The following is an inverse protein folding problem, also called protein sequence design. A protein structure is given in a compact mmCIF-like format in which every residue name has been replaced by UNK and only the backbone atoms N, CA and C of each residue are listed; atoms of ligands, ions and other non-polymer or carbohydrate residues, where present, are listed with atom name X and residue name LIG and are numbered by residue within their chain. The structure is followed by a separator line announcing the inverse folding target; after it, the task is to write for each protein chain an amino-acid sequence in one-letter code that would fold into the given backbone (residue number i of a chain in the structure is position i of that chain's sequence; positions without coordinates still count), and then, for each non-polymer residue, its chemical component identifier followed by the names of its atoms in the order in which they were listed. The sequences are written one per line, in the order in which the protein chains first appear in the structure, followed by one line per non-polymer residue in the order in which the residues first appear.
data_IF_289864051624
#
_entry.id   IF_289864051624
#
_cell.length_a   1.000
_cell.length_b   1.000
_cell.length_c   1.000
_cell.angle_alpha   90.00
_cell.angle_beta   90.00
_cell.angle_gamma   90.00
#
_symmetry.space_group_name_H-M   'P 1'
#
loop_
_entity.id
_entity.type
_entity.pdbx_description
1 polymer ?
#
# COMPACT_ATOMS: atom_id res chain seq x y z
N UNK A 1 27.97 -9.00 3.24
CA UNK A 1 27.69 -7.95 2.23
C UNK A 1 27.84 -6.40 3.13
N UNK A 2 28.07 -5.33 2.77
CA UNK A 2 28.01 -4.21 3.64
C UNK A 2 26.40 -3.52 3.37
N UNK A 3 25.96 -3.05 4.32
CA UNK A 3 25.15 -2.07 3.96
C UNK A 3 25.07 -1.14 2.75
N UNK A 4 25.94 -0.65 2.15
CA UNK A 4 26.17 0.25 0.70
C UNK A 4 26.08 -1.16 -0.43
N UNK A 5 26.86 -1.86 -0.21
CA UNK A 5 26.61 -3.31 -1.11
C UNK A 5 25.07 -3.74 -1.46
N UNK A 6 24.90 -3.90 -0.50
CA UNK A 6 23.39 -4.18 -0.53
C UNK A 6 22.24 -2.96 -0.55
N UNK A 7 22.49 -2.18 -1.07
CA UNK A 7 21.53 -0.46 -1.50
C UNK A 7 22.13 -0.81 -2.89
N UNK A 8 23.45 -0.83 -2.86
CA UNK A 8 23.61 -0.99 -4.99
C UNK A 8 22.90 -2.26 -5.27
N UNK A 9 23.06 -3.32 -4.66
CA UNK A 9 22.17 -4.42 -5.59
C UNK A 9 20.63 -4.34 -5.75
N UNK A 10 20.14 -3.87 -4.87
CA UNK A 10 18.96 -3.34 -4.59
C UNK A 10 18.74 -2.38 -5.83
N UNK A 11 19.15 -1.54 -5.92
CA UNK A 11 18.87 -0.37 -7.12
C UNK A 11 19.24 -0.83 -8.16
N UNK A 12 20.41 -1.93 -8.11
CA UNK A 12 20.29 -2.37 -9.44
C UNK A 12 19.18 -3.20 -10.14
N UNK A 13 18.65 -4.57 -8.82
CA UNK A 13 17.07 -4.60 -9.39
C UNK A 13 16.29 -4.12 -9.52
N UNK A 14 15.92 -3.28 -9.14
CA UNK A 14 14.85 -1.76 -9.57
C UNK A 14 15.09 -1.38 -10.98
N UNK A 15 16.41 -1.00 -11.54
CA UNK A 15 16.77 -0.74 -12.35
C UNK A 15 16.21 -2.17 -13.84
N UNK A 16 16.57 -3.40 -13.64
CA UNK A 16 16.35 -4.32 -14.23
C UNK A 16 14.69 -4.43 -14.47
N UNK A 17 14.01 -3.94 -13.57
CA UNK A 17 12.81 -4.15 -13.72
C UNK A 17 11.85 -3.31 -14.41
N UNK A 18 11.19 -4.53 -15.35
CA UNK A 18 9.80 -4.04 -16.75
C UNK A 18 9.03 -2.94 -16.11
N UNK A 19 8.13 -2.06 -16.53
CA UNK A 19 7.17 -1.56 -16.58
C UNK A 19 5.94 -2.30 -15.67
N UNK A 20 5.84 -3.63 -16.14
CA UNK A 20 4.97 -4.78 -15.82
C UNK A 20 5.17 -4.77 -14.33
N UNK A 21 6.18 -4.82 -14.32
CA UNK A 21 7.13 -5.95 -12.95
C UNK A 21 6.35 -4.48 -11.71
N UNK A 22 7.16 -3.54 -12.13
CA UNK A 22 6.65 -2.25 -11.34
C UNK A 22 5.64 -2.09 -11.00
N UNK A 23 4.38 -2.20 -11.98
CA UNK A 23 2.93 -1.71 -11.95
C UNK A 23 2.26 -3.07 -10.83
N UNK A 24 2.93 -3.83 -10.88
CA UNK A 24 2.72 -4.95 -10.02
C UNK A 24 2.64 -5.01 -8.89
N UNK A 25 3.93 -4.46 -8.68
CA UNK A 25 4.72 -4.38 -7.38
C UNK A 25 3.62 -3.01 -6.42
N UNK A 26 3.55 -1.85 -6.99
CA UNK A 26 2.53 -0.65 -7.16
C UNK A 26 1.08 -1.39 -6.38
N UNK A 27 0.66 -2.13 -7.56
CA UNK A 27 -0.53 -2.84 -6.88
C UNK A 27 -0.92 -3.28 -6.26
N UNK A 28 0.12 -4.60 -5.52
CA UNK A 28 0.47 -5.35 -4.36
C UNK A 28 0.53 -4.71 -3.19
N UNK A 29 1.31 -3.08 -3.49
CA UNK A 29 1.02 -2.46 -2.21
C UNK A 29 -0.11 -1.80 -1.76
N UNK A 30 -0.59 -1.05 -3.25
CA UNK A 30 -1.71 -0.41 -3.09
C UNK A 30 -2.44 -1.42 -2.05
N UNK A 31 -3.22 -2.91 -2.46
CA UNK A 31 -3.74 -3.64 -2.22
C UNK A 31 -3.83 -4.01 -0.27
N UNK A 32 -2.37 -4.15 -0.12
CA UNK A 32 -1.97 -3.98 1.32
C UNK A 32 -2.61 -2.95 2.12
N UNK A 33 -2.09 -1.91 1.69
CA UNK A 33 -1.90 -0.56 2.53
C UNK A 33 -3.81 -0.90 2.62
N UNK A 34 -4.75 -0.86 1.77
CA UNK A 34 -6.14 -0.65 1.92
C UNK A 34 -6.51 -1.69 2.81
N UNK A 35 -5.67 -3.24 2.87
CA UNK A 35 -6.10 -4.12 3.67
C UNK A 35 -5.86 -3.31 5.46
N UNK A 36 -4.61 -3.02 5.50
CA UNK A 36 -3.98 -2.52 6.72
C UNK A 36 -5.27 -1.77 7.33
N UNK A 37 -5.45 -0.43 6.00
CA UNK A 37 -6.58 0.47 6.71
C UNK A 37 -7.98 0.01 7.12
N UNK A 38 -8.60 -0.88 6.40
CA UNK A 38 -9.60 -2.11 6.78
C UNK A 38 -9.52 -2.42 8.25
N UNK A 39 -8.61 -3.19 8.34
CA UNK A 39 -8.59 -3.26 10.15
C UNK A 39 -8.23 -2.07 11.00
N UNK A 40 -7.87 -1.12 10.30
CA UNK A 40 -7.60 0.01 11.40
C UNK A 40 -8.97 0.78 11.77
N UNK A 41 -9.85 0.90 10.09
CA UNK A 41 -11.39 1.34 10.42
C UNK A 41 -11.59 0.01 11.43
N UNK A 42 -12.04 -1.55 11.30
CA UNK A 42 -13.44 -2.58 12.31
C UNK A 42 -12.99 -1.97 13.26
N UNK A 43 -11.63 -1.57 13.62
CA UNK A 43 -10.80 -1.95 15.66
C UNK A 43 -11.17 -0.64 15.84
N UNK A 44 -11.48 0.59 15.03
CA UNK A 44 -12.22 2.17 15.72
C UNK A 44 -13.62 1.93 15.60
N UNK A 45 -14.29 1.29 14.70
CA UNK A 45 -16.11 1.11 14.84
C UNK A 45 -16.04 -0.28 14.79
N UNK A 46 -16.05 -0.90 15.97
CA UNK A 46 -16.42 -2.26 16.15
C UNK A 46 -17.91 -2.71 15.40
N UNK A 47 -18.82 -2.21 15.39
CA UNK A 47 -20.04 -2.41 14.82
C UNK A 47 -20.22 -2.06 13.86
N UNK A 48 -19.04 -1.41 12.75
CA UNK A 48 -19.03 -1.09 11.09
C UNK A 48 -19.98 -1.89 10.05
N UNK A 49 -20.66 -1.97 9.69
CA UNK A 49 -20.81 -3.07 8.27
C UNK A 49 -19.75 -3.18 7.24
N UNK A 50 -19.67 -3.69 6.52
CA UNK A 50 -18.40 -4.12 5.33
C UNK A 50 -18.67 -3.02 4.57
N UNK A 51 -20.27 -2.51 4.29
CA UNK A 51 -20.19 -1.49 3.38
C UNK A 51 -19.77 0.37 4.18
N UNK A 52 -19.63 0.41 5.14
CA UNK A 52 -19.18 1.39 6.19
C UNK A 52 -17.88 1.74 6.21
N UNK A 53 -17.32 -0.03 6.46
CA UNK A 53 -15.81 -0.04 6.46
C UNK A 53 -15.56 0.72 4.91
N UNK A 54 -15.79 0.07 3.88
CA UNK A 54 -15.48 0.04 2.72
C UNK A 54 -15.47 2.04 2.37
N UNK A 55 -17.07 2.70 2.78
CA UNK A 55 -16.99 3.36 2.60
C UNK A 55 -16.19 4.52 3.21
N UNK A 56 -15.83 4.65 4.67
CA UNK A 56 -14.75 4.90 5.65
C UNK A 56 -13.22 4.96 5.04
N UNK A 57 -12.74 3.45 3.76
CA UNK A 57 -11.67 3.44 3.26
C UNK A 57 -11.79 4.34 2.25
N UNK A 58 -12.60 4.64 1.47
CA UNK A 58 -12.42 5.25 0.39
C UNK A 58 -12.70 7.59 0.29
N UNK A 59 -12.92 7.21 1.66
CA UNK A 59 -12.71 8.79 2.24
C UNK A 59 -11.43 9.22 2.57
N UNK A 60 -11.03 8.08 3.11
CA UNK A 60 -9.35 7.67 3.84
C UNK A 60 -8.29 8.47 2.21
N UNK A 61 -8.95 7.36 1.43
CA UNK A 61 -7.85 7.63 0.12
C UNK A 61 -7.89 8.87 -0.31
N UNK A 62 -9.25 9.49 -0.47
CA UNK A 62 -9.93 10.57 -1.20
C UNK A 62 -8.73 11.65 -0.18
N UNK A 63 -8.97 11.69 1.12
CA UNK A 63 -8.20 12.53 1.81
C UNK A 63 -6.65 12.38 1.49
N UNK A 64 -6.18 11.55 1.54
CA UNK A 64 -5.07 11.41 1.43
C UNK A 64 -4.41 11.94 -0.10
N UNK A 65 -4.73 11.93 -1.19
CA UNK A 65 -4.77 12.99 -2.26
C UNK A 65 -4.69 14.37 -2.14
N UNK A 66 -5.22 14.98 -1.17
CA UNK A 66 -5.41 16.49 -0.58
C UNK A 66 -4.15 16.80 0.01
N UNK A 67 -3.23 16.07 0.67
CA UNK A 67 -2.49 16.09 1.22
C UNK A 67 -1.27 16.50 0.69
#
# INVERSE_FOLDING_TARGET
MTPEAALEAQIERYRQMTGEERLAIALRLHELSCNVAREGIRAQFPGASPEEVERRLRERIRLSYAL
#
